data_IF_005416055090
#
_entry.id   IF_005416055090
#
_cell.length_a   1.000
_cell.length_b   1.000
_cell.length_c   1.000
_cell.angle_alpha   90.00
_cell.angle_beta   90.00
_cell.angle_gamma   90.00
#
_symmetry.space_group_name_H-M   'P 1'
#
loop_
_entity.id
_entity.type
_entity.pdbx_description
1 polymer ?
#
# COMPACT_ATOMS: atom_id res chain seq x y z
N UNK A 1 10.67 -14.26 20.26
CA UNK A 1 9.35 -13.64 19.04
C UNK A 1 8.75 -14.33 18.57
N UNK A 2 7.44 -13.20 18.61
CA UNK A 2 6.15 -13.79 18.86
C UNK A 2 5.66 -13.60 17.49
N UNK A 3 4.89 -14.32 16.73
CA UNK A 3 3.84 -14.26 14.95
C UNK A 3 3.33 -15.25 15.22
N UNK A 4 1.89 -15.02 14.48
CA UNK A 4 0.69 -15.23 15.20
C UNK A 4 0.12 -16.44 15.22
N UNK A 5 -0.82 -16.33 15.84
CA UNK A 5 -1.92 -17.25 16.43
C UNK A 5 -3.28 -17.66 14.68
N UNK A 6 -2.60 -18.04 13.92
CA UNK A 6 -3.89 -18.01 12.78
C UNK A 6 -5.04 -18.85 13.35
N UNK A 7 -6.34 -18.54 13.95
CA UNK A 7 -7.17 -19.09 14.60
C UNK A 7 -7.97 -19.40 13.85
N UNK A 8 -7.84 -20.50 13.00
CA UNK A 8 -8.80 -21.37 11.64
C UNK A 8 -9.54 -21.67 12.82
N UNK A 9 -11.25 -20.55 12.47
CA UNK A 9 -12.37 -20.90 12.86
C UNK A 9 -13.29 -20.91 11.06
N UNK A 10 -12.99 -21.79 10.52
CA UNK A 10 -14.34 -22.17 9.51
C UNK A 10 -15.61 -22.08 9.89
N UNK A 11 -16.30 -20.97 10.90
CA UNK A 11 -17.24 -20.84 10.65
C UNK A 11 -18.12 -20.55 9.40
N UNK A 12 -19.00 -20.72 9.20
CA UNK A 12 -19.99 -20.12 8.00
C UNK A 12 -20.61 -18.75 8.03
N UNK A 13 -19.46 -17.79 7.55
CA UNK A 13 -19.43 -16.54 7.63
C UNK A 13 -20.32 -15.97 6.78
N UNK A 14 -21.56 -15.40 7.33
CA UNK A 14 -22.65 -15.05 6.61
C UNK A 14 -22.27 -13.53 6.01
N UNK A 15 -22.57 -13.45 4.60
CA UNK A 15 -22.25 -11.92 4.20
C UNK A 15 -22.19 -10.89 4.61
N UNK A 16 -23.57 -10.79 5.62
CA UNK A 16 -23.47 -9.38 6.27
C UNK A 16 -22.25 -9.12 7.21
N UNK A 17 -21.66 -10.39 7.87
CA UNK A 17 -20.74 -10.71 8.27
C UNK A 17 -19.14 -9.76 8.32
N UNK A 18 -19.32 -10.82 6.74
CA UNK A 18 -18.14 -10.08 6.50
C UNK A 18 -18.18 -8.80 5.51
N UNK A 19 -19.40 -8.08 5.70
CA UNK A 19 -19.89 -6.87 4.97
C UNK A 19 -19.28 -6.33 6.03
N UNK A 20 -19.53 -6.12 7.19
CA UNK A 20 -19.53 -5.41 8.77
C UNK A 20 -17.75 -5.65 8.73
N UNK A 21 -17.20 -6.95 8.92
CA UNK A 21 -15.53 -6.86 8.64
C UNK A 21 -15.37 -6.26 7.51
N UNK A 22 -15.10 -6.10 6.07
CA UNK A 22 -14.86 -5.35 5.29
C UNK A 22 -15.07 -3.53 5.69
N UNK A 23 -16.01 -3.31 6.38
CA UNK A 23 -15.48 -1.82 6.82
C UNK A 23 -14.74 -1.57 8.01
N UNK A 24 -14.21 -2.23 8.86
CA UNK A 24 -13.10 -2.51 10.01
C UNK A 24 -11.78 -2.56 9.12
N UNK A 25 -11.47 -3.28 8.30
CA UNK A 25 -10.32 -3.81 7.04
C UNK A 25 -10.04 -2.83 6.79
N UNK A 26 -8.81 -2.49 6.46
CA UNK A 26 -8.06 -2.12 5.53
C UNK A 26 -7.89 -2.55 3.75
N UNK A 27 -7.36 -3.66 4.62
CA UNK A 27 -6.69 -4.73 4.01
C UNK A 27 -7.33 -6.01 3.45
N UNK A 28 -7.63 -6.32 2.20
CA UNK A 28 -8.48 -7.82 2.04
C UNK A 28 -8.02 -8.83 2.35
N UNK A 29 -6.07 -8.68 2.46
CA UNK A 29 -5.55 -10.08 3.26
C UNK A 29 -6.00 -10.35 4.83
N UNK A 30 -6.59 -9.18 5.22
CA UNK A 30 -6.71 -9.41 6.78
C UNK A 30 -8.00 -10.18 6.72
N UNK A 31 -8.98 -10.53 5.41
CA UNK A 31 -10.10 -10.84 5.47
C UNK A 31 -10.36 -12.47 5.33
N UNK A 32 -11.12 -13.31 6.09
CA UNK A 32 -10.84 -14.61 6.11
C UNK A 32 -11.50 -15.15 5.09
N UNK A 33 -10.56 -16.49 4.25
CA UNK A 33 -11.02 -16.76 3.26
C UNK A 33 -12.55 -17.04 2.64
N UNK A 34 -13.23 -17.53 3.53
CA UNK A 34 -14.61 -17.28 3.49
C UNK A 34 -15.13 -15.46 2.79
N UNK A 35 -14.68 -15.10 3.43
CA UNK A 35 -15.06 -13.44 3.10
C UNK A 35 -14.85 -13.02 1.58
N UNK A 36 -13.45 -13.39 1.03
CA UNK A 36 -12.96 -12.88 -0.18
C UNK A 36 -13.18 -14.12 -1.21
N UNK A 37 -14.21 -14.96 -0.93
CA UNK A 37 -15.23 -15.57 -1.90
C UNK A 37 -16.02 -14.71 -2.52
N UNK A 38 -16.84 -13.36 -1.39
CA UNK A 38 -17.88 -12.90 -1.87
C UNK A 38 -17.22 -11.84 -2.89
N UNK A 39 -17.10 -11.67 -4.14
CA UNK A 39 -16.37 -10.53 -4.84
C UNK A 39 -16.89 -8.94 -4.90
N UNK A 40 -18.03 -8.97 -4.49
CA UNK A 40 -18.95 -7.82 -4.16
C UNK A 40 -18.20 -6.92 -2.95
N UNK A 41 -17.60 -7.86 -1.94
CA UNK A 41 -17.03 -7.56 -0.63
C UNK A 41 -15.41 -6.88 -1.19
N UNK A 42 -14.96 -7.53 -2.04
CA UNK A 42 -13.25 -7.22 -2.86
C UNK A 42 -13.37 -6.13 -3.53
N UNK A 43 -14.45 -5.89 -4.32
CA UNK A 43 -14.47 -4.73 -4.79
C UNK A 43 -14.82 -3.64 -4.61
N UNK A 44 -15.15 -3.71 -3.36
CA UNK A 44 -15.60 -2.69 -2.40
C UNK A 44 -14.67 -2.35 -1.40
N UNK A 45 -13.75 -3.33 -0.64
CA UNK A 45 -12.55 -2.82 -0.34
C UNK A 45 -11.59 -2.18 -1.49
N UNK A 46 -11.35 -2.64 -2.75
CA UNK A 46 -10.36 -2.57 -3.87
C UNK A 46 -10.83 -0.86 -3.96
N UNK A 47 -11.99 -0.36 -3.80
CA UNK A 47 -12.48 0.89 -4.70
C UNK A 47 -11.97 1.95 -2.79
N UNK A 48 -12.12 1.10 -1.52
CA UNK A 48 -12.02 2.27 -0.62
C UNK A 48 -10.28 2.45 -0.74
N UNK A 49 -9.47 1.31 -1.11
CA UNK A 49 -7.69 1.45 -1.34
C UNK A 49 -7.63 2.40 -2.22
N UNK A 50 -8.31 2.57 -3.00
CA UNK A 50 -7.93 3.76 -4.67
C UNK A 50 -8.48 4.85 -3.60
N UNK A 51 -9.70 4.93 -2.92
CA UNK A 51 -9.85 6.42 -2.64
C UNK A 51 -8.88 6.73 -1.28
N UNK A 52 -8.25 6.21 -0.61
CA UNK A 52 -7.51 6.21 0.86
C UNK A 52 -6.03 6.63 0.09
N UNK A 53 -5.40 6.49 -1.85
CA UNK A 53 -4.39 6.91 -1.76
C UNK A 53 -4.75 8.11 -2.22
N UNK A 54 -3.66 9.22 -1.91
CA UNK A 54 -3.98 10.50 -2.09
C UNK A 54 -3.81 11.01 -3.86
N UNK A 55 -5.13 10.97 -4.34
CA UNK A 55 -4.85 11.33 -6.05
C UNK A 55 -3.71 12.49 -6.48
N UNK A 56 -3.09 12.91 -5.94
CA UNK A 56 -2.07 13.95 -5.74
C UNK A 56 -0.87 13.69 -5.12
N UNK A 57 0.05 13.21 -5.45
CA UNK A 57 1.31 12.46 -4.54
C UNK A 57 2.42 13.39 -4.43
N UNK A 58 1.97 14.61 -4.24
CA UNK A 58 2.29 15.55 -3.75
C UNK A 58 1.52 16.35 -2.97
N UNK A 59 0.02 15.82 -2.92
CA UNK A 59 -1.05 16.05 -1.45
C UNK A 59 0.07 16.53 0.10
N UNK A 60 -0.45 17.25 0.58
CA UNK A 60 0.04 17.77 2.12
C UNK A 60 1.48 17.92 1.68
N UNK A 61 2.10 18.58 0.78
CA UNK A 61 3.70 19.31 0.62
C UNK A 61 3.17 20.85 0.82
N UNK A 62 3.96 21.56 1.27
CA UNK A 62 3.78 23.13 1.16
C UNK A 62 3.79 23.47 0.02
N UNK A 63 2.93 24.37 -0.53
CA UNK A 63 2.69 24.96 -2.21
C UNK A 63 4.04 25.14 -2.66
N UNK A 64 5.14 25.28 -2.43
CA UNK A 64 6.15 25.92 -3.09
C UNK A 64 7.07 24.37 -3.47
N UNK A 65 6.37 23.94 -2.47
CA UNK A 65 7.85 22.79 -2.53
C UNK A 65 7.10 21.37 -3.47
N UNK A 66 5.95 21.99 -3.28
CA UNK A 66 4.83 20.80 -4.38
C UNK A 66 5.26 21.10 -5.95
N UNK A 67 5.24 22.50 -6.12
CA UNK A 67 5.58 22.97 -7.78
C UNK A 67 6.85 22.33 -7.96
N UNK A 68 7.91 22.78 -6.96
CA UNK A 68 9.19 22.27 -7.17
C UNK A 68 9.35 20.63 -7.77
N UNK A 69 8.97 19.82 -7.15
CA UNK A 69 8.38 18.63 -7.06
C UNK A 69 7.60 18.18 -8.24
N UNK A 70 7.10 19.03 -8.83
CA UNK A 70 5.85 18.64 -10.11
C UNK A 70 6.78 18.82 -11.06
N UNK A 71 7.68 20.12 -10.94
CA UNK A 71 8.02 20.36 -11.77
C UNK A 71 9.87 19.76 -12.05
N UNK A 72 10.50 19.18 -11.35
CA UNK A 72 11.48 18.04 -10.84
C UNK A 72 11.02 16.61 -11.60
N UNK A 73 10.05 15.96 -11.71
CA UNK A 73 9.11 15.10 -11.75
C UNK A 73 8.93 15.27 -13.37
N UNK A 74 8.50 16.70 -14.13
CA UNK A 74 8.04 17.02 -15.76
C UNK A 74 9.44 16.98 -15.91
N UNK A 75 10.80 17.40 -15.48
CA UNK A 75 12.14 17.57 -16.18
C UNK A 75 12.76 16.29 -15.47
N UNK A 76 11.93 14.65 -15.75
CA UNK A 76 12.82 13.78 -15.48
C UNK A 76 14.03 13.29 -14.45
N UNK A 77 13.59 14.09 -13.29
CA UNK A 77 15.19 14.33 -12.46
C UNK A 77 14.68 13.30 -11.88
N UNK A 78 15.83 12.26 -10.95
CA UNK A 78 15.90 11.56 -10.30
C UNK A 78 15.30 11.71 -8.64
N UNK A 79 14.49 11.25 -7.99
CA UNK A 79 14.13 11.86 -6.70
C UNK A 79 15.71 11.28 -5.54
N UNK A 80 15.60 12.22 -4.61
CA UNK A 80 16.75 11.96 -3.33
C UNK A 80 16.63 10.40 -3.45
N UNK A 81 15.23 9.70 -3.26
CA UNK A 81 15.50 8.14 -2.71
C UNK A 81 16.55 7.24 -3.95
N UNK A 82 16.12 7.67 -5.15
CA UNK A 82 16.91 6.97 -6.03
C UNK A 82 18.47 7.61 -5.93
N UNK A 83 18.74 8.76 -6.27
CA UNK A 83 20.31 9.00 -6.31
C UNK A 83 20.97 8.12 -4.57
N UNK A 84 20.19 8.30 -3.82
CA UNK A 84 20.46 6.98 -2.73
C UNK A 84 20.82 5.94 -3.14
N UNK A 85 20.03 5.17 -3.56
CA UNK A 85 20.10 3.66 -4.03
C UNK A 85 21.03 3.66 -4.99
N UNK A 86 21.01 4.73 -6.08
CA UNK A 86 22.18 4.64 -7.01
C UNK A 86 23.57 4.71 -6.55
N UNK A 87 23.73 5.74 -5.26
CA UNK A 87 24.87 5.62 -4.89
C UNK A 87 25.41 4.48 -3.97
N UNK A 88 24.24 3.76 -3.13
CA UNK A 88 24.48 2.91 -2.49
C UNK A 88 25.38 1.78 -3.14
N UNK A 89 24.19 1.59 -4.51
CA UNK A 89 24.50 0.02 -5.31
C UNK A 89 25.96 0.09 -5.98
N UNK A 90 26.42 1.64 -6.39
CA UNK A 90 27.47 1.89 -6.84
C UNK A 90 28.82 1.43 -5.98
N UNK A 91 28.36 2.01 -4.63
CA UNK A 91 29.66 1.22 -3.68
C UNK A 91 29.83 -0.14 -3.41
N UNK A 92 28.75 -1.31 -3.31
CA UNK A 92 28.49 -2.52 -3.23
C UNK A 92 29.54 -3.06 -4.41
N UNK A 93 29.73 -2.39 -5.31
CA UNK A 93 30.76 -3.41 -6.05
C UNK A 93 32.40 -2.91 -6.09
N UNK A 94 32.46 -2.67 -5.24
CA UNK A 94 34.31 -1.78 -5.22
C UNK A 94 35.01 -2.87 -3.98
N UNK A 95 34.21 -4.04 -3.36
CA UNK A 95 35.00 -4.78 -2.35
C UNK A 95 35.03 -6.31 -2.66
N UNK A 96 34.99 -6.85 -3.74
CA UNK A 96 35.37 -8.31 -3.62
C UNK A 96 36.39 -8.16 -4.06
N UNK A 97 37.22 -8.54 -3.33
CA UNK A 97 38.78 -8.98 -2.99
C UNK A 97 38.60 -10.58 -3.49
#
# INVERSE_FOLDING_TARGET
MVAPNANKKETKVSYETCRKLSENTNNIEDLPASCRAYSAIVELMEQKKLKSRPTDPFAGMRAGAAVEAKRAKAEGRESHHQLQRRLSRAGERKFTK
#
